data_IF_417446084075
#
_entry.id   IF_417446084075
#
_cell.length_a   1.000
_cell.length_b   1.000
_cell.length_c   1.000
_cell.angle_alpha   90.00
_cell.angle_beta   90.00
_cell.angle_gamma   90.00
#
_symmetry.space_group_name_H-M   'P 1'
#
loop_
_entity.id
_entity.type
_entity.pdbx_description
1 polymer ?
#
# COMPACT_ATOMS: atom_id res chain seq x y z
N UNK A 1 -12.71 16.76 -14.61
CA UNK A 1 -11.28 15.98 -15.03
C UNK A 1 -10.32 16.00 -13.90
N UNK A 2 -10.18 15.06 -13.36
CA UNK A 2 -8.87 15.22 -12.19
C UNK A 2 -7.23 15.42 -13.21
N UNK A 3 -7.13 16.49 -12.16
CA UNK A 3 -5.51 17.09 -12.49
C UNK A 3 -4.55 16.68 -12.73
N UNK A 4 -4.05 16.67 -14.16
CA UNK A 4 -3.16 15.52 -14.23
C UNK A 4 -1.88 15.17 -13.62
N UNK A 5 -1.40 15.31 -12.76
CA UNK A 5 -0.34 15.17 -11.96
C UNK A 5 -1.25 13.90 -11.20
N UNK A 6 -2.19 13.61 -10.65
CA UNK A 6 -2.87 12.79 -10.12
C UNK A 6 -3.36 11.34 -11.11
N UNK A 7 -3.61 11.56 -12.45
CA UNK A 7 -3.09 10.64 -13.17
C UNK A 7 -2.18 9.63 -13.65
N UNK A 8 -1.05 10.66 -13.17
CA UNK A 8 0.26 10.56 -13.46
C UNK A 8 0.62 9.41 -12.09
N UNK A 9 0.31 10.17 -11.25
CA UNK A 9 0.50 9.46 -10.12
C UNK A 9 -0.14 7.51 -9.95
N UNK A 10 -1.65 7.82 -10.30
CA UNK A 10 -2.33 6.99 -10.69
C UNK A 10 -2.21 5.47 -11.71
N UNK A 11 -1.58 5.91 -12.76
CA UNK A 11 -0.96 5.50 -13.62
C UNK A 11 0.36 4.74 -13.49
N UNK A 12 0.99 5.59 -12.54
CA UNK A 12 2.57 4.85 -11.71
C UNK A 12 2.25 3.80 -10.90
N UNK A 13 0.94 4.29 -10.04
CA UNK A 13 0.96 3.12 -9.18
C UNK A 13 0.73 1.80 -10.21
N UNK A 14 0.04 1.64 -10.96
CA UNK A 14 -0.50 0.50 -11.60
C UNK A 14 0.80 -0.06 -12.36
N UNK A 15 1.25 0.69 -13.34
CA UNK A 15 2.40 0.59 -13.78
C UNK A 15 3.76 0.33 -12.55
N UNK A 16 3.91 0.18 -11.31
CA UNK A 16 4.45 -0.26 -10.52
C UNK A 16 4.24 -1.72 -10.07
N UNK A 17 2.72 -1.83 -10.01
CA UNK A 17 1.91 -2.85 -9.61
C UNK A 17 2.30 -3.85 -10.75
N UNK A 18 2.16 -3.77 -11.73
CA UNK A 18 2.50 -5.00 -12.77
C UNK A 18 3.63 -5.00 -12.84
N UNK A 19 4.69 -4.08 -12.54
CA UNK A 19 6.15 -4.42 -12.63
C UNK A 19 6.39 -5.75 -11.36
N UNK A 20 5.58 -5.26 -10.31
CA UNK A 20 5.85 -6.07 -9.07
C UNK A 20 5.58 -7.25 -9.02
N UNK A 21 4.48 -7.67 -10.10
CA UNK A 21 3.78 -9.26 -10.08
C UNK A 21 4.35 -9.84 -10.92
N UNK A 22 4.71 -8.74 -12.14
CA UNK A 22 5.75 -9.72 -13.12
C UNK A 22 7.00 -10.32 -12.96
N UNK A 23 7.31 -9.22 -11.58
CA UNK A 23 9.00 -9.55 -10.99
C UNK A 23 8.39 -10.65 -10.07
N UNK A 24 7.71 -11.11 -9.35
CA UNK A 24 7.63 -12.27 -8.43
C UNK A 24 7.18 -12.94 -9.30
N UNK A 25 6.42 -13.15 -10.45
CA UNK A 25 6.32 -14.43 -11.35
C UNK A 25 7.73 -14.90 -11.53
N UNK A 26 8.38 -13.87 -12.55
CA UNK A 26 9.45 -14.11 -13.17
C UNK A 26 11.01 -14.90 -12.36
N UNK A 27 10.63 -13.71 -10.92
CA UNK A 27 11.53 -13.92 -10.21
C UNK A 27 11.89 -14.85 -9.20
N UNK A 28 10.94 -15.51 -8.72
CA UNK A 28 10.49 -16.29 -7.66
C UNK A 28 10.92 -16.80 -6.70
N UNK A 29 12.00 -17.77 -7.38
CA UNK A 29 13.38 -18.01 -6.80
C UNK A 29 14.53 -17.58 -6.17
N UNK A 30 14.84 -16.47 -7.19
CA UNK A 30 16.05 -15.38 -6.30
C UNK A 30 15.51 -15.10 -5.72
N UNK A 31 14.35 -14.22 -5.73
CA UNK A 31 13.90 -13.56 -4.71
C UNK A 31 13.67 -14.11 -3.21
N UNK A 32 13.04 -15.35 -3.14
CA UNK A 32 12.99 -16.44 -1.98
C UNK A 32 14.21 -16.65 -1.30
N UNK A 33 15.12 -16.71 -2.50
CA UNK A 33 16.72 -17.17 -1.92
C UNK A 33 17.35 -16.09 -1.17
N UNK A 34 17.26 -14.68 -2.10
CA UNK A 34 18.08 -13.56 -1.65
C UNK A 34 16.88 -13.18 -0.01
N UNK A 35 15.99 -13.38 0.12
CA UNK A 35 15.02 -13.31 1.71
C UNK A 35 15.75 -14.26 2.80
N UNK A 36 15.65 -15.27 2.22
CA UNK A 36 16.15 -16.49 3.17
C UNK A 36 17.66 -15.85 3.32
N UNK A 37 18.88 -16.20 2.58
CA UNK A 37 20.10 -15.85 3.37
C UNK A 37 20.22 -14.70 4.10
N UNK A 38 19.66 -13.40 3.47
CA UNK A 38 19.56 -12.60 4.45
C UNK A 38 18.70 -12.67 5.90
N UNK A 39 17.83 -13.15 6.07
CA UNK A 39 17.14 -13.69 7.24
C UNK A 39 18.57 -14.86 8.13
N UNK A 40 19.54 -15.47 7.48
CA UNK A 40 20.33 -16.91 7.78
C UNK A 40 21.16 -15.83 8.40
N UNK A 41 21.40 -15.03 7.78
CA UNK A 41 22.89 -13.58 8.10
C UNK A 41 22.90 -13.28 9.47
N UNK A 42 21.41 -13.17 10.14
CA UNK A 42 20.66 -12.22 10.99
C UNK A 42 20.17 -12.90 11.65
N UNK A 43 20.71 -14.46 12.69
CA UNK A 43 19.89 -15.23 12.98
C UNK A 43 19.27 -14.38 14.68
N UNK A 44 19.82 -14.17 15.35
CA UNK A 44 18.82 -13.34 16.42
C UNK A 44 18.32 -12.22 16.11
N UNK A 45 17.66 -11.75 15.19
CA UNK A 45 16.51 -10.78 14.73
C UNK A 45 15.60 -12.11 14.24
N UNK A 46 15.92 -13.04 14.12
CA UNK A 46 14.62 -13.85 13.58
C UNK A 46 14.36 -15.17 14.64
N UNK A 47 15.16 -14.43 16.03
CA UNK A 47 15.07 -15.71 16.77
C UNK A 47 15.58 -17.51 16.26
N UNK A 48 16.42 -17.44 15.35
CA UNK A 48 16.88 -18.80 15.16
C UNK A 48 17.75 -19.24 16.44
N UNK A 49 17.87 -20.57 16.86
CA UNK A 49 18.03 -21.51 17.50
C UNK A 49 19.10 -22.61 17.36
N UNK A 50 19.92 -22.46 16.42
CA UNK A 50 20.52 -23.83 15.62
C UNK A 50 20.03 -24.77 15.61
N UNK A 51 18.52 -25.10 16.35
CA UNK A 51 17.97 -26.38 16.03
C UNK A 51 16.77 -26.65 14.45
N UNK A 52 17.50 -27.21 13.38
CA UNK A 52 17.25 -27.26 11.84
C UNK A 52 15.80 -27.34 11.57
N UNK A 53 14.98 -28.06 12.52
CA UNK A 53 13.47 -28.44 12.80
C UNK A 53 12.65 -26.77 12.91
N UNK A 54 13.22 -26.08 14.15
CA UNK A 54 12.66 -25.13 14.38
C UNK A 54 12.89 -24.21 13.61
N UNK A 55 14.36 -23.90 13.51
CA UNK A 55 14.98 -22.91 12.47
C UNK A 55 14.07 -23.07 11.11
N UNK A 56 13.55 -23.93 10.67
CA UNK A 56 12.95 -24.23 9.50
C UNK A 56 11.77 -23.90 9.59
N UNK A 57 11.03 -23.81 10.71
CA UNK A 57 9.57 -23.34 10.55
C UNK A 57 9.07 -21.47 11.12
N UNK A 58 10.28 -20.94 11.48
CA UNK A 58 10.87 -19.75 12.03
C UNK A 58 10.99 -18.94 10.01
N UNK A 59 11.81 -19.72 9.22
CA UNK A 59 12.37 -19.14 8.15
C UNK A 59 10.79 -19.44 7.11
N UNK A 60 10.07 -20.73 6.96
CA UNK A 60 8.73 -20.67 6.39
C UNK A 60 8.44 -19.66 6.88
N UNK A 61 8.04 -18.98 7.61
CA UNK A 61 6.64 -18.12 8.47
C UNK A 61 7.13 -16.58 7.80
N UNK A 62 8.43 -16.87 8.26
CA UNK A 62 8.74 -15.29 7.69
C UNK A 62 9.15 -15.19 6.19
N UNK A 63 9.48 -16.10 5.19
CA UNK A 63 8.89 -16.12 4.05
C UNK A 63 7.67 -16.21 3.50
N UNK A 64 6.75 -16.91 4.32
CA UNK A 64 5.46 -16.88 3.67
C UNK A 64 4.96 -15.36 3.86
N UNK A 65 5.57 -14.82 5.06
CA UNK A 65 5.12 -13.43 5.09
C UNK A 65 5.78 -12.16 4.45
N UNK A 66 6.93 -12.63 4.24
CA UNK A 66 7.70 -11.50 2.93
C UNK A 66 7.36 -11.53 1.23
N UNK A 67 6.66 -13.08 0.86
CA UNK A 67 5.97 -13.44 -0.20
C UNK A 67 4.53 -12.72 -0.30
N UNK A 68 3.43 -12.39 1.02
CA UNK A 68 2.65 -11.76 1.18
C UNK A 68 2.37 -10.44 1.36
N UNK A 69 3.49 -9.79 1.14
CA UNK A 69 4.13 -8.44 1.62
C UNK A 69 4.13 -7.87 -0.21
N UNK A 70 4.72 -8.83 -1.05
CA UNK A 70 4.81 -8.24 -2.00
C UNK A 70 3.82 -8.83 -3.01
N UNK A 71 2.98 -9.63 -2.52
CA UNK A 71 1.96 -9.81 -3.33
C UNK A 71 0.22 -8.74 -2.71
N UNK A 72 0.43 -8.32 -1.78
CA UNK A 72 -0.31 -7.71 -1.15
C UNK A 72 -0.01 -5.87 -1.61
N UNK A 73 1.08 -5.83 -2.16
CA UNK A 73 2.00 -4.61 -2.72
C UNK A 73 1.28 -4.87 -4.06
N UNK A 74 1.57 -5.47 -4.84
CA UNK A 74 0.93 -5.62 -6.27
C UNK A 74 -0.87 -5.51 -6.37
N UNK A 75 -1.38 -6.26 -5.85
CA UNK A 75 -3.09 -6.26 -5.31
C UNK A 75 -3.45 -4.62 -5.34
N UNK A 76 -2.89 -4.18 -4.05
CA UNK A 76 -3.33 -2.63 -3.22
C UNK A 76 -2.52 -2.01 -4.42
N UNK A 77 -1.50 -1.54 -4.88
CA UNK A 77 -1.38 -0.45 -5.93
C UNK A 77 -1.79 -0.42 -7.41
N UNK A 78 -2.28 -1.67 -7.54
CA UNK A 78 -3.17 -2.03 -8.74
C UNK A 78 -4.57 -0.94 -8.40
N UNK A 79 -5.39 -1.66 -7.55
CA UNK A 79 -6.56 -1.29 -7.23
C UNK A 79 -6.40 -0.27 -6.34
N UNK A 80 -5.61 0.46 -5.75
CA UNK A 80 -5.62 2.31 -5.66
C UNK A 80 -5.31 3.29 -6.72
N UNK A 81 -4.53 2.60 -7.55
CA UNK A 81 -4.50 3.29 -9.13
C UNK A 81 -5.86 3.97 -9.46
N UNK A 82 -6.98 2.78 -9.81
CA UNK A 82 -8.23 2.91 -10.29
C UNK A 82 -8.83 4.02 -9.03
N UNK A 83 -9.03 3.48 -7.76
CA UNK A 83 -9.39 4.18 -6.80
C UNK A 83 -9.34 5.70 -6.80
N UNK A 84 -8.16 5.94 -6.76
CA UNK A 84 -7.73 7.63 -6.98
C UNK A 84 -7.91 8.07 -7.75
N UNK A 85 -8.09 7.69 -9.38
CA UNK A 85 -8.45 7.82 -10.53
C UNK A 85 -9.61 8.41 -10.87
N UNK A 86 -11.14 7.27 -10.30
CA UNK A 86 -12.34 7.36 -10.00
C UNK A 86 -12.71 8.45 -8.78
N UNK A 87 -12.18 8.34 -7.62
CA UNK A 87 -12.71 9.34 -6.53
C UNK A 87 -12.20 10.47 -6.82
N UNK A 88 -11.26 10.56 -7.86
CA UNK A 88 -10.79 12.03 -8.13
C UNK A 88 -11.42 12.95 -8.95
N UNK A 89 -12.30 11.93 -9.94
CA UNK A 89 -12.94 12.26 -10.74
C UNK A 89 -14.46 12.65 -10.37
N UNK A 90 -15.09 11.79 -8.98
CA UNK A 90 -16.50 12.36 -8.50
C UNK A 90 -16.20 13.44 -7.75
N UNK A 91 -14.86 13.90 -7.01
CA UNK A 91 -14.40 15.06 -6.11
C UNK A 91 -14.36 16.28 -7.19
N UNK A 92 -13.82 16.17 -8.11
CA UNK A 92 -14.02 16.57 -9.40
C UNK A 92 -15.24 17.64 -9.65
N UNK A 93 -16.00 16.68 -9.21
CA UNK A 93 -17.20 16.93 -9.83
C UNK A 93 -18.55 17.30 -8.95
N UNK A 94 -18.43 16.75 -7.77
CA UNK A 94 -19.32 17.22 -6.80
C UNK A 94 -19.14 17.83 -5.86
N UNK A 95 -17.64 18.33 -5.95
CA UNK A 95 -16.79 19.30 -4.84
C UNK A 95 -16.92 21.10 -5.36
N UNK A 96 -17.84 21.63 -5.25
CA UNK A 96 -17.91 23.27 -6.11
C UNK A 96 -16.69 24.05 -5.00
N UNK A 97 -16.37 23.90 -3.74
CA UNK A 97 -15.46 24.93 -3.11
C UNK A 97 -13.62 24.42 -3.11
N UNK A 98 -13.13 24.98 -3.98
CA UNK A 98 -11.67 24.79 -4.72
C UNK A 98 -10.75 24.37 -3.53
N UNK A 99 -10.59 24.26 -2.52
CA UNK A 99 -9.93 24.50 -1.12
C UNK A 99 -10.03 23.05 -0.88
N UNK A 100 -11.57 22.83 -0.60
CA UNK A 100 -12.04 21.57 -0.26
C UNK A 100 -11.81 20.42 -1.24
N UNK A 101 -11.75 20.60 -2.40
CA UNK A 101 -11.63 19.57 -3.70
C UNK A 101 -9.91 19.52 -4.06
N UNK A 102 -9.46 20.44 -3.64
CA UNK A 102 -8.08 20.23 -3.84
C UNK A 102 -7.40 19.31 -2.54
N UNK A 103 -7.99 19.70 -1.20
CA UNK A 103 -7.66 18.66 -0.10
C UNK A 103 -8.09 17.41 -0.42
N UNK A 104 -9.29 16.88 -0.39
CA UNK A 104 -9.95 15.97 -0.82
C UNK A 104 -9.08 14.73 -1.85
N UNK A 105 -8.92 15.58 -3.03
CA UNK A 105 -7.95 15.18 -4.07
C UNK A 105 -6.47 14.90 -3.84
N UNK A 106 -6.01 16.01 -2.70
CA UNK A 106 -4.45 15.51 -2.42
C UNK A 106 -4.40 14.31 -1.46
N UNK A 107 -5.09 14.61 -0.40
CA UNK A 107 -5.21 13.05 0.31
C UNK A 107 -5.70 11.79 -0.15
N UNK A 108 -6.82 11.70 -1.22
CA UNK A 108 -7.01 10.36 -2.19
C UNK A 108 -5.96 10.32 -2.58
N UNK A 109 -4.98 10.97 -3.12
CA UNK A 109 -3.68 10.57 -4.18
C UNK A 109 -2.31 10.16 -3.33
N UNK A 110 -2.23 11.24 -2.46
CA UNK A 110 -1.04 10.55 -1.41
C UNK A 110 -1.50 9.35 -0.76
N UNK A 111 -3.02 9.50 -0.13
CA UNK A 111 -3.22 8.64 1.13
C UNK A 111 -2.84 6.95 0.25
N UNK A 112 -3.73 7.09 -1.28
CA UNK A 112 -3.59 6.20 -1.67
C UNK A 112 -2.58 5.41 -2.75
N UNK A 113 -1.99 6.65 -3.16
CA UNK A 113 -0.99 5.88 -3.36
C UNK A 113 0.18 5.35 -2.70
N UNK A 114 0.60 5.88 -1.29
CA UNK A 114 1.51 5.76 -0.25
C UNK A 114 0.83 4.64 0.54
N UNK A 115 0.02 4.17 0.76
CA UNK A 115 -0.77 3.22 1.67
C UNK A 115 0.42 1.84 0.88
N UNK A 116 0.02 1.30 -0.36
CA UNK A 116 0.38 0.24 -1.07
C UNK A 116 1.76 -0.05 -1.18
N UNK A 117 2.60 1.09 -0.35
CA UNK A 117 4.22 1.20 -0.33
C UNK A 117 4.49 1.09 0.77
N UNK A 118 3.41 0.21 1.64
CA UNK A 118 3.36 -0.23 3.15
C UNK A 118 4.21 -1.66 3.24
N UNK A 119 3.03 -2.29 2.23
CA UNK A 119 3.55 -4.15 1.78
C UNK A 119 4.74 -4.03 1.39
N UNK A 120 5.48 -3.12 0.52
CA UNK A 120 6.56 -3.02 -0.34
C UNK A 120 7.78 -3.17 0.85
N UNK A 121 7.62 -2.29 1.76
CA UNK A 121 8.49 -1.28 2.62
C UNK A 121 8.76 -2.95 3.86
N UNK A 122 7.55 -2.93 4.08
CA UNK A 122 7.31 -4.41 4.96
C UNK A 122 8.19 -5.89 4.60
N UNK A 123 8.00 -5.82 3.25
CA UNK A 123 8.45 -6.90 2.48
C UNK A 123 9.80 -6.54 2.46
N UNK A 124 10.24 -5.70 2.35
CA UNK A 124 11.90 -5.07 2.52
C UNK A 124 12.84 -5.08 3.14
N UNK A 125 11.90 -5.21 4.66
CA UNK A 125 12.36 -4.94 6.03
C UNK A 125 12.55 -6.73 6.68
N UNK A 126 11.75 -7.23 6.40
CA UNK A 126 11.74 -8.72 7.39
C UNK A 126 12.69 -9.06 7.14
N UNK A 127 13.77 -9.58 6.09
CA UNK A 127 15.22 -10.08 6.29
C UNK A 127 16.09 -9.36 7.30
N UNK A 128 15.93 -8.01 7.25
CA UNK A 128 16.94 -7.63 8.23
C UNK A 128 16.66 -7.32 9.43
N UNK A 129 15.25 -6.87 9.96
CA UNK A 129 14.15 -6.34 10.75
C UNK A 129 13.87 -7.32 11.22
N UNK A 130 13.19 -8.46 11.08
CA UNK A 130 12.15 -9.92 11.54
C UNK A 130 11.15 -9.14 11.32
N UNK A 131 9.87 -9.57 11.43
CA UNK A 131 8.87 -9.74 11.39
C UNK A 131 8.09 -8.79 11.78
N UNK A 132 8.37 -8.89 13.38
CA UNK A 132 7.40 -7.72 14.12
C UNK A 132 8.28 -6.21 14.13
N UNK A 133 9.46 -6.14 13.87
CA UNK A 133 9.91 -4.76 14.07
C UNK A 133 9.43 -4.14 12.59
N UNK A 134 9.67 -5.06 11.47
CA UNK A 134 9.42 -4.36 9.98
C UNK A 134 7.84 -4.07 9.88
N UNK A 135 7.10 -5.01 10.93
CA UNK A 135 5.58 -4.44 10.96
C UNK A 135 5.48 -3.39 11.63
N UNK A 136 6.47 -2.96 12.57
CA UNK A 136 6.05 -1.93 13.57
C UNK A 136 6.51 -0.37 12.58
N UNK A 137 7.19 -0.81 11.98
CA UNK A 137 7.99 0.03 11.00
C UNK A 137 6.91 0.57 10.03
N UNK A 138 6.43 -0.31 9.26
CA UNK A 138 5.58 -0.03 7.94
C UNK A 138 4.22 0.70 8.65
N UNK A 139 3.91 0.07 9.44
CA UNK A 139 2.73 0.47 10.22
C UNK A 139 2.54 2.35 10.74
N UNK A 140 3.55 2.64 11.50
CA UNK A 140 4.15 3.70 12.16
C UNK A 140 4.32 4.85 10.87
N UNK A 141 5.19 4.15 9.88
CA UNK A 141 5.68 5.40 8.48
C UNK A 141 4.80 5.33 7.47
N UNK A 142 4.18 4.15 7.43
CA UNK A 142 3.55 4.32 5.92
C UNK A 142 1.70 3.86 6.03
N UNK A 143 1.84 2.71 6.82
CA UNK A 143 0.00 2.50 6.70
C UNK A 143 -0.78 3.60 7.56
N UNK A 144 -0.49 3.63 8.68
CA UNK A 144 -1.06 5.07 9.15
C UNK A 144 -1.26 5.98 8.66
N UNK A 145 -0.39 6.54 8.10
CA UNK A 145 -0.62 8.34 8.28
C UNK A 145 -1.35 8.08 6.52
N UNK A 146 -0.71 7.36 5.70
CA UNK A 146 -1.05 7.27 4.10
C UNK A 146 -2.88 6.68 4.13
N UNK A 147 -2.88 5.09 5.13
CA UNK A 147 -4.29 4.47 5.38
C UNK A 147 -5.34 5.71 5.77
N UNK A 148 -5.00 6.71 6.90
CA UNK A 148 -6.05 7.05 7.78
C UNK A 148 -5.95 8.59 6.90
N UNK A 149 -4.65 9.04 5.81
CA UNK A 149 -4.99 10.09 4.67
C UNK A 149 -6.45 9.43 4.11
N UNK A 150 -6.43 8.46 3.43
CA UNK A 150 -6.80 7.98 2.42
C UNK A 150 -8.24 8.00 3.03
N UNK A 151 -8.88 7.38 4.24
CA UNK A 151 -9.71 6.92 5.08
C UNK A 151 -10.88 8.01 5.32
N UNK A 152 -10.21 9.24 5.92
CA UNK A 152 -10.71 10.64 6.01
C UNK A 152 -11.17 11.35 4.95
N UNK A 153 -10.66 11.11 3.24
CA UNK A 153 -10.75 11.72 2.41
C UNK A 153 -12.00 10.85 1.90
N UNK A 154 -11.77 9.46 2.00
CA UNK A 154 -13.11 8.74 1.31
C UNK A 154 -14.45 9.60 2.21
N UNK A 155 -14.14 9.09 3.72
CA UNK A 155 -15.71 9.90 4.17
C UNK A 155 -15.85 10.99 3.76
N UNK A 156 -15.31 12.01 3.88
CA UNK A 156 -15.44 13.29 3.41
C UNK A 156 -16.07 13.20 1.48
N UNK A 157 -15.28 12.84 1.29
CA UNK A 157 -16.04 12.81 -0.03
C UNK A 157 -17.28 12.07 0.29
N UNK A 158 -17.46 11.02 0.51
CA UNK A 158 -19.10 10.22 0.67
C UNK A 158 -20.36 11.36 1.09
N UNK A 159 -19.59 12.29 2.39
CA UNK A 159 -20.54 12.81 3.19
C UNK A 159 -21.13 14.15 1.85
N UNK A 160 -20.06 14.59 0.88
CA UNK A 160 -20.00 15.77 0.01
C UNK A 160 -21.22 14.94 -1.25
N UNK A 161 -20.89 13.99 -1.54
CA UNK A 161 -21.93 13.30 -2.16
C UNK A 161 -22.99 13.15 -1.86
N UNK A 162 -23.72 12.35 -0.72
CA UNK A 162 -24.90 12.61 0.12
C UNK A 162 -25.58 14.01 0.04
N UNK A 163 -24.89 14.95 0.60
CA UNK A 163 -25.42 15.91 0.50
C UNK A 163 -25.38 16.53 -0.59
N UNK A 164 -25.08 16.62 -1.47
CA UNK A 164 -25.27 16.83 -3.06
C UNK A 164 -27.01 16.18 -3.32
N UNK A 165 -26.91 15.01 -2.65
CA UNK A 165 -28.01 14.53 -3.44
C UNK A 165 -29.09 15.00 -2.75
N UNK A 166 -28.97 15.26 -1.50
CA UNK A 166 -29.92 15.71 -0.64
C UNK A 166 -30.65 16.97 -1.09
N UNK A 167 -29.76 18.23 -1.16
CA UNK A 167 -29.87 19.54 -1.39
C UNK A 167 -30.55 19.62 -2.81
N UNK A 168 -30.40 18.66 -4.12
CA UNK A 168 -30.99 18.59 -5.49
C UNK A 168 -32.34 17.77 -4.95
N UNK A 169 -32.40 17.18 -4.34
CA UNK A 169 -34.29 16.86 -3.61
C UNK A 169 -35.34 17.73 -3.15
N UNK A 170 -34.37 18.62 -2.90
CA UNK A 170 -34.99 20.22 -1.78
C UNK A 170 -35.34 21.10 -2.91
N UNK A 171 -34.51 21.50 -3.93
CA UNK A 171 -34.82 22.30 -5.01
C UNK A 171 -35.91 22.16 -5.77
#
# INVERSE_FOLDING_TARGET
MPPRWVLLVAVLSIVAAEVGGGSMARYKVELTRWAREGMLARPGVHGLVGVRDVDERILDEALVKFDAGLRLFHMHAEGMGLVIIATSMVAATVIRHAAARRAIIALLTTGGAGYPVGYLVWSALIPSHGLERAKTLAEWLIWVPFGSATIVALWCLAGTVAWSMLARRRA
#
